data_IF_573420863463
#
_entry.id   IF_573420863463
#
_cell.length_a   1.000
_cell.length_b   1.000
_cell.length_c   1.000
_cell.angle_alpha   90.00
_cell.angle_beta   90.00
_cell.angle_gamma   90.00
#
_symmetry.space_group_name_H-M   'P 1'
#
loop_
_entity.id
_entity.type
_entity.pdbx_description
1 polymer ?
#
# COMPACT_ATOMS: atom_id res chain seq x y z
N UNK A 1 -21.38 18.99 -2.02
CA UNK A 1 -22.48 18.50 -2.23
C UNK A 1 -22.74 16.98 -2.28
N UNK A 2 -23.95 16.32 -1.68
CA UNK A 2 -23.66 14.65 -1.69
C UNK A 2 -24.74 14.23 -2.47
N UNK A 3 -24.50 13.20 -2.74
CA UNK A 3 -25.54 12.63 -4.19
C UNK A 3 -25.57 11.00 -3.11
N UNK A 4 -26.60 10.39 -2.74
CA UNK A 4 -26.25 9.13 -2.32
C UNK A 4 -26.99 7.73 -3.91
N UNK A 5 -26.25 6.88 -3.89
CA UNK A 5 -26.49 5.91 -5.03
C UNK A 5 -27.76 5.41 -4.57
N UNK A 6 -28.10 4.49 -5.39
CA UNK A 6 -29.20 3.92 -5.15
C UNK A 6 -28.92 2.26 -4.14
N UNK A 7 -28.04 2.15 -3.81
CA UNK A 7 -27.59 1.27 -3.13
C UNK A 7 -26.72 1.92 -1.55
N UNK A 8 -27.46 3.10 -1.38
CA UNK A 8 -27.07 3.86 0.06
C UNK A 8 -25.71 4.51 0.16
N UNK A 9 -24.80 4.46 -0.87
CA UNK A 9 -23.01 4.87 -0.89
C UNK A 9 -23.27 5.93 -1.10
N UNK A 10 -22.82 7.03 0.15
CA UNK A 10 -22.42 8.55 -0.64
C UNK A 10 -21.27 8.85 -1.44
N UNK A 11 -22.07 9.15 -2.51
CA UNK A 11 -21.09 9.98 -3.67
C UNK A 11 -20.40 11.63 -3.38
N UNK A 12 -18.93 11.39 -3.58
CA UNK A 12 -18.64 13.25 -3.53
C UNK A 12 -18.59 13.91 -5.10
N UNK A 13 -18.81 14.76 -4.95
CA UNK A 13 -18.70 15.67 -6.49
C UNK A 13 -18.48 17.16 -5.33
N UNK A 14 -17.36 17.78 -6.00
CA UNK A 14 -16.62 18.75 -6.04
C UNK A 14 -17.53 20.38 -7.31
N UNK A 15 -17.97 21.27 -6.85
CA UNK A 15 -18.39 22.14 -7.47
C UNK A 15 -17.79 23.81 -7.40
N UNK A 16 -17.38 23.77 -8.89
CA UNK A 16 -16.66 25.63 -8.33
C UNK A 16 -17.81 26.38 -7.56
N UNK A 17 -17.18 27.54 -7.64
CA UNK A 17 -18.13 29.01 -7.04
C UNK A 17 -19.18 29.51 -7.47
N UNK A 18 -19.39 29.05 -9.22
CA UNK A 18 -20.41 29.12 -10.11
C UNK A 18 -21.81 27.82 -10.41
N UNK A 19 -21.28 26.83 -9.58
CA UNK A 19 -21.93 25.47 -8.99
C UNK A 19 -21.74 24.45 -10.16
N UNK A 20 -20.53 24.82 -11.05
CA UNK A 20 -20.42 23.54 -11.95
C UNK A 20 -19.47 22.26 -11.19
N UNK A 21 -19.58 21.09 -11.67
CA UNK A 21 -19.00 20.21 -11.24
C UNK A 21 -17.94 19.90 -11.80
N UNK A 22 -16.89 19.75 -10.94
CA UNK A 22 -15.48 19.60 -11.10
C UNK A 22 -15.04 17.82 -11.17
N UNK A 23 -14.46 17.90 -12.30
CA UNK A 23 -13.78 16.45 -12.25
C UNK A 23 -12.48 16.03 -12.36
N UNK A 24 -11.84 15.16 -12.32
CA UNK A 24 -10.70 14.96 -12.32
C UNK A 24 -9.98 15.38 -10.86
N UNK A 25 -8.46 16.13 -11.35
CA UNK A 25 -7.91 16.91 -10.23
C UNK A 25 -8.29 18.10 -9.79
N UNK A 26 -8.91 17.95 -8.46
CA UNK A 26 -9.57 19.05 -7.79
C UNK A 26 -8.22 18.95 -6.75
N UNK A 27 -8.12 20.34 -6.05
CA UNK A 27 -7.29 21.37 -5.55
C UNK A 27 -8.49 22.44 -4.40
N UNK A 28 -8.71 22.19 -2.82
CA UNK A 28 -9.59 22.44 -2.44
C UNK A 28 -8.81 22.56 -0.97
N UNK A 29 -9.01 23.87 0.08
CA UNK A 29 -8.19 24.12 1.17
C UNK A 29 -7.48 22.99 1.18
N UNK A 30 -6.01 23.83 -0.02
CA UNK A 30 -4.51 22.99 0.06
C UNK A 30 -4.51 21.18 0.57
N UNK A 31 -5.97 20.61 -0.01
CA UNK A 31 -6.06 19.04 -0.21
C UNK A 31 -6.21 19.04 -1.38
N UNK A 32 -5.84 18.15 -2.31
CA UNK A 32 -5.72 17.42 -3.59
C UNK A 32 -7.23 16.45 -3.28
N UNK A 33 -7.83 16.34 -4.22
CA UNK A 33 -8.84 15.43 -4.74
C UNK A 33 -8.81 14.63 -6.36
N UNK A 34 -9.06 13.85 -6.06
CA UNK A 34 -9.71 13.09 -7.79
C UNK A 34 -11.14 12.94 -7.86
N UNK A 35 -12.00 13.56 -8.35
CA UNK A 35 -13.42 13.52 -8.60
C UNK A 35 -13.81 12.22 -9.96
N UNK A 36 -14.06 11.09 -9.76
CA UNK A 36 -13.83 10.35 -11.06
C UNK A 36 -15.41 10.52 -12.04
N UNK A 37 -15.00 11.14 -12.89
CA UNK A 37 -16.36 11.26 -13.93
C UNK A 37 -16.86 10.21 -14.44
N UNK A 38 -18.00 10.03 -14.70
CA UNK A 38 -19.52 10.91 -13.65
C UNK A 38 -19.75 10.66 -12.46
N UNK A 39 -19.26 9.39 -11.83
CA UNK A 39 -19.31 8.91 -10.29
C UNK A 39 -19.19 9.46 -9.10
N UNK A 40 -18.34 10.57 -9.37
CA UNK A 40 -18.05 11.26 -8.16
C UNK A 40 -16.92 10.56 -7.44
N UNK A 41 -16.77 10.96 -6.00
CA UNK A 41 -15.63 10.06 -5.42
C UNK A 41 -16.26 9.45 -4.27
N UNK A 42 -15.68 8.25 -3.61
CA UNK A 42 -15.68 7.00 -3.04
C UNK A 42 -15.80 7.97 -1.48
N UNK A 43 -16.65 7.42 -0.17
CA UNK A 43 -16.20 7.62 1.21
C UNK A 43 -15.37 6.35 2.04
N UNK A 44 -14.77 6.11 1.26
CA UNK A 44 -13.96 4.84 1.92
C UNK A 44 -12.66 5.28 1.43
N UNK A 45 -11.30 4.26 1.33
CA UNK A 45 -9.88 3.94 1.28
C UNK A 45 -9.76 3.30 -0.21
N UNK A 46 -9.13 3.36 -0.75
CA UNK A 46 -9.19 2.93 -2.32
C UNK A 46 -7.94 3.04 -2.59
N UNK A 47 -7.28 2.70 -3.92
CA UNK A 47 -6.62 2.17 -4.70
C UNK A 47 -7.21 2.95 -6.02
N UNK A 48 -6.47 4.22 -7.13
CA UNK A 48 -6.87 4.19 -8.34
C UNK A 48 -5.89 4.43 -9.54
N UNK A 49 -5.73 3.79 -10.72
CA UNK A 49 -4.56 4.39 -11.32
C UNK A 49 -5.46 5.35 -12.27
N UNK A 50 -4.38 6.06 -12.33
CA UNK A 50 -4.47 7.08 -13.32
C UNK A 50 -3.63 7.51 -13.85
N UNK A 51 -3.18 7.54 -15.49
CA UNK A 51 -2.43 7.61 -16.46
C UNK A 51 -1.25 6.84 -15.86
N UNK A 52 -1.26 5.49 -15.40
CA UNK A 52 -0.25 4.44 -15.48
C UNK A 52 0.39 4.29 -14.10
N UNK A 53 -0.31 5.33 -13.28
CA UNK A 53 0.25 5.28 -11.82
C UNK A 53 -0.86 5.21 -10.75
N UNK A 54 -0.47 4.63 -9.99
CA UNK A 54 -1.75 3.92 -8.89
C UNK A 54 -1.80 5.39 -7.65
N UNK A 55 -2.61 5.67 -7.37
CA UNK A 55 -2.95 6.71 -6.22
C UNK A 55 -3.59 5.92 -4.92
N UNK A 56 -2.73 6.47 -3.68
CA UNK A 56 -4.09 6.41 -2.76
C UNK A 56 -4.45 7.62 -2.36
N UNK A 57 -6.07 6.98 -2.19
CA UNK A 57 -7.13 7.72 -2.39
C UNK A 57 -7.54 7.59 -0.99
N UNK A 58 -8.11 8.63 0.48
CA UNK A 58 -9.04 8.72 1.51
C UNK A 58 -10.28 8.94 1.15
N UNK A 59 -10.89 9.14 2.35
CA UNK A 59 -12.81 9.31 2.12
C UNK A 59 -12.86 11.00 1.23
N UNK A 60 -14.30 10.39 0.49
CA UNK A 60 -14.47 11.93 -0.50
C UNK A 60 -13.31 11.83 -1.89
N UNK A 61 -12.79 11.42 -1.92
CA UNK A 61 -12.00 11.34 -2.85
C UNK A 61 -10.49 12.13 -2.21
N UNK A 62 -9.92 12.03 -1.47
CA UNK A 62 -8.47 12.90 -0.93
C UNK A 62 -7.44 11.90 -1.21
N UNK A 63 -6.52 12.64 -1.78
CA UNK A 63 -5.37 12.41 -1.92
C UNK A 63 -4.37 12.14 -0.67
N UNK A 64 -3.66 10.89 -0.47
CA UNK A 64 -2.81 10.29 0.63
C UNK A 64 -1.72 10.05 0.49
N UNK A 65 -0.85 11.31 0.93
CA UNK A 65 0.37 11.41 0.60
C UNK A 65 1.14 10.56 1.79
N UNK A 66 2.47 10.34 1.69
CA UNK A 66 3.36 9.63 2.75
C UNK A 66 2.77 9.03 3.79
N UNK A 67 1.33 8.08 3.70
CA UNK A 67 0.53 7.56 4.54
C UNK A 67 0.57 5.83 3.94
N UNK A 68 0.70 5.50 5.36
CA UNK A 68 0.57 3.71 5.53
C UNK A 68 -0.61 3.63 5.96
N UNK A 69 -1.36 2.51 5.61
CA UNK A 69 -2.80 2.16 6.04
C UNK A 69 -3.12 0.92 5.33
N UNK A 70 -4.27 0.59 5.88
CA UNK A 70 -5.06 -0.17 5.55
C UNK A 70 -6.03 0.53 4.51
N UNK A 71 -6.42 -0.41 2.73
CA UNK A 71 -7.26 -0.37 2.32
C UNK A 71 -8.84 -1.43 2.70
N UNK A 72 -8.57 -2.49 3.32
CA UNK A 72 -9.42 -3.37 3.52
C UNK A 72 -8.84 -4.42 4.86
N UNK A 73 -9.70 -5.49 4.98
CA UNK A 73 -9.12 -6.08 6.29
C UNK A 73 -7.59 -6.57 6.23
N UNK A 74 -7.31 -6.99 5.11
CA UNK A 74 -5.80 -7.74 5.12
C UNK A 74 -4.81 -7.22 3.78
N UNK A 75 -5.73 -5.89 3.88
CA UNK A 75 -4.70 -4.97 2.00
C UNK A 75 -4.22 -3.95 2.73
N UNK A 76 -2.69 -3.63 2.85
CA UNK A 76 -2.01 -2.87 3.65
C UNK A 76 -1.48 -2.07 2.40
N UNK A 77 -1.22 -1.01 1.99
CA UNK A 77 -0.92 0.14 1.26
C UNK A 77 0.44 1.39 2.12
N UNK A 78 1.28 1.55 1.07
CA UNK A 78 1.96 2.69 1.53
C UNK A 78 1.91 3.97 0.41
N UNK A 79 1.69 5.03 0.13
CA UNK A 79 1.72 6.41 -0.32
C UNK A 79 3.11 7.08 -0.86
N UNK A 80 3.83 7.66 -1.71
CA UNK A 80 4.89 8.68 -1.02
C UNK A 80 4.55 9.70 -1.53
N UNK A 81 5.22 11.02 -1.30
CA UNK A 81 5.26 12.25 -0.99
C UNK A 81 4.09 12.71 -2.25
N UNK A 82 3.94 12.04 -3.37
CA UNK A 82 2.94 12.35 -4.33
C UNK A 82 1.60 11.85 -4.67
N UNK A 83 1.54 10.71 -3.40
CA UNK A 83 0.49 10.16 -3.31
C UNK A 83 0.43 8.62 -4.18
N UNK A 84 1.55 8.60 -4.70
CA UNK A 84 2.04 7.25 -5.60
C UNK A 84 2.10 6.22 -4.85
N UNK A 85 1.36 4.70 -5.02
CA UNK A 85 1.29 3.35 -4.23
C UNK A 85 3.16 3.23 -4.38
N UNK A 86 3.54 2.31 -3.23
CA UNK A 86 4.86 2.35 -3.57
C UNK A 86 4.87 0.83 -3.49
N UNK A 87 6.27 0.22 -4.05
CA UNK A 87 6.02 -1.32 -4.13
C UNK A 87 7.47 -1.69 -3.95
N UNK A 88 7.53 -3.24 -3.97
CA UNK A 88 8.91 -3.56 -3.30
C UNK A 88 9.45 -3.49 -1.91
N UNK A 89 10.60 -3.53 -1.51
CA UNK A 89 10.53 -3.84 -0.42
C UNK A 89 10.97 -2.35 0.46
N UNK A 90 10.09 -2.13 1.45
CA UNK A 90 9.83 -0.75 2.35
C UNK A 90 10.15 -1.06 3.75
N UNK A 91 10.73 0.06 4.17
CA UNK A 91 11.15 0.01 5.86
C UNK A 91 10.13 0.72 6.48
N UNK A 92 9.21 0.63 7.21
CA UNK A 92 7.59 1.75 7.60
C UNK A 92 8.31 1.55 8.98
N UNK A 93 7.44 2.68 9.94
CA UNK A 93 7.83 2.91 11.02
C UNK A 93 7.79 2.10 12.40
N UNK A 94 7.64 1.35 12.10
CA UNK A 94 7.84 -0.05 12.99
C UNK A 94 9.69 -0.64 12.73
N UNK A 95 10.45 0.24 11.96
CA UNK A 95 11.54 0.24 11.89
C UNK A 95 11.73 -1.76 10.69
N UNK A 96 10.61 -2.30 10.74
CA UNK A 96 11.10 -3.28 10.00
C UNK A 96 10.93 -3.22 8.64
N UNK A 97 11.05 -4.53 7.36
CA UNK A 97 10.96 -4.16 6.23
C UNK A 97 9.11 -5.09 5.72
N UNK A 98 8.87 -4.80 4.71
CA UNK A 98 8.19 -5.47 4.30
C UNK A 98 8.31 -5.65 3.10
N UNK A 99 7.61 -6.47 2.40
CA UNK A 99 7.24 -6.40 0.55
C UNK A 99 6.48 -6.13 0.07
N UNK A 100 5.87 -4.84 -0.92
CA UNK A 100 4.49 -4.71 -1.19
C UNK A 100 4.63 -4.97 -2.52
N UNK A 101 3.97 -5.95 -3.14
CA UNK A 101 3.90 -6.85 -4.89
C UNK A 101 3.20 -5.42 -5.31
N UNK A 102 3.73 -5.43 -6.35
CA UNK A 102 3.73 -4.46 -7.75
C UNK A 102 2.61 -4.67 -8.59
N UNK A 103 2.05 -5.86 -8.40
CA UNK A 103 1.04 -6.54 -9.45
C UNK A 103 -0.31 -6.16 -8.54
N UNK A 104 -0.60 -6.06 -6.90
CA UNK A 104 -1.63 -6.15 -5.98
C UNK A 104 -1.68 -4.60 -5.27
N UNK A 105 -0.23 -4.02 -5.51
CA UNK A 105 0.59 -2.58 -4.36
C UNK A 105 0.09 -2.85 -2.92
N UNK A 106 0.02 -4.27 -2.61
CA UNK A 106 -0.50 -4.52 -1.10
C UNK A 106 0.54 -5.22 -0.31
N UNK A 107 0.81 -5.51 1.09
CA UNK A 107 1.89 -6.56 1.47
C UNK A 107 1.16 -7.94 1.25
N UNK A 108 2.30 -8.87 0.86
CA UNK A 108 2.02 -9.85 0.96
C UNK A 108 2.34 -11.09 1.82
N UNK A 109 1.08 -11.70 2.76
CA UNK A 109 1.01 -12.84 3.66
C UNK A 109 2.44 -13.73 3.33
N UNK A 110 3.27 -13.56 3.35
CA UNK A 110 4.43 -14.98 3.12
C UNK A 110 4.81 -15.17 4.62
N UNK A 111 4.24 -16.27 5.70
CA UNK A 111 4.44 -16.16 7.16
C UNK A 111 5.57 -17.36 7.05
N UNK A 112 6.83 -17.28 7.30
CA UNK A 112 7.89 -18.43 8.00
C UNK A 112 8.44 -19.10 6.76
N UNK A 113 7.93 -17.82 5.51
CA UNK A 113 8.18 -18.80 4.02
C UNK A 113 9.50 -18.52 3.72
N UNK A 114 10.34 -18.62 2.60
CA UNK A 114 10.94 -18.12 1.64
C UNK A 114 10.64 -17.62 0.74
N UNK A 115 10.63 -16.65 -0.17
CA UNK A 115 10.56 -16.26 -1.61
C UNK A 115 11.29 -15.13 -2.28
N UNK A 116 11.82 -15.20 -3.88
CA UNK A 116 12.58 -13.91 -4.39
C UNK A 116 11.93 -13.32 -5.03
N UNK A 117 12.26 -12.05 -5.03
CA UNK A 117 11.88 -10.71 -5.57
C UNK A 117 13.35 -9.91 -6.44
N UNK A 118 12.87 -10.06 -7.74
CA UNK A 118 14.16 -8.65 -8.21
C UNK A 118 15.16 -9.46 -8.19
N UNK A 119 15.51 -10.77 -8.15
CA UNK A 119 16.52 -11.47 -8.19
C UNK A 119 17.84 -11.91 -7.33
N UNK A 120 16.55 -11.43 -6.14
CA UNK A 120 17.24 -11.30 -4.22
C UNK A 120 16.71 -12.19 -3.22
N UNK A 121 17.34 -13.20 -2.70
CA UNK A 121 16.01 -14.14 -1.69
C UNK A 121 15.73 -13.56 -0.60
N UNK A 122 14.60 -13.48 0.06
CA UNK A 122 14.25 -13.12 1.29
C UNK A 122 13.59 -14.44 2.17
N UNK A 123 13.37 -14.19 3.63
CA UNK A 123 13.07 -14.96 4.64
C UNK A 123 11.88 -14.04 4.95
N UNK A 124 10.54 -14.21 5.27
CA UNK A 124 9.44 -13.73 6.32
C UNK A 124 9.27 -14.16 7.19
N UNK A 125 9.20 -13.11 8.66
CA UNK A 125 8.99 -14.15 9.90
C UNK A 125 7.31 -14.23 10.01
N UNK A 126 7.40 -15.09 10.88
CA UNK A 126 5.92 -15.61 11.72
C UNK A 126 5.30 -14.25 12.13
N UNK A 127 4.09 -14.15 11.87
CA UNK A 127 3.61 -12.53 12.31
C UNK A 127 3.07 -12.89 13.19
N UNK A 128 3.52 -12.08 14.26
CA UNK A 128 3.36 -11.89 16.20
C UNK A 128 1.97 -12.02 16.47
N UNK A 129 1.06 -11.61 15.65
CA UNK A 129 -0.08 -11.76 15.61
C UNK A 129 -1.31 -11.39 14.85
N UNK A 130 -2.30 -12.48 14.91
CA UNK A 130 -3.72 -12.23 14.25
C UNK A 130 -4.33 -11.47 14.17
N UNK A 131 -3.83 -9.59 14.08
CA UNK A 131 -4.44 -9.33 13.78
C UNK A 131 -5.44 -9.12 12.83
N UNK A 132 -6.72 -8.43 12.44
CA UNK A 132 -7.20 -8.04 11.12
C UNK A 132 -6.91 -7.13 10.34
N UNK A 133 -5.76 -6.32 11.32
CA UNK A 133 -5.16 -5.32 10.90
C UNK A 133 -3.38 -5.47 10.26
N UNK A 134 -3.22 -6.90 9.64
CA UNK A 134 -1.55 -7.07 9.34
C UNK A 134 -1.42 -6.64 8.38
N UNK A 135 -0.39 -5.79 8.41
CA UNK A 135 0.51 -5.17 7.79
C UNK A 135 1.23 -6.03 6.83
N UNK A 136 0.87 -7.34 6.86
CA UNK A 136 1.85 -8.67 6.52
C UNK A 136 2.73 -9.59 7.31
N UNK A 137 3.58 -9.93 6.94
CA UNK A 137 4.97 -10.96 7.40
C UNK A 137 5.80 -9.67 7.20
N UNK A 138 7.18 -9.51 8.41
CA UNK A 138 7.95 -8.61 7.90
C UNK A 138 9.14 -9.46 7.17
N UNK A 139 9.98 -9.19 6.72
CA UNK A 139 11.39 -9.55 6.37
C UNK A 139 12.05 -9.71 7.07
N UNK A 140 12.59 -10.92 7.68
CA UNK A 140 13.80 -11.32 8.61
C UNK A 140 15.01 -10.38 8.02
N UNK A 141 15.54 -9.44 8.88
CA UNK A 141 17.10 -9.11 8.66
C UNK A 141 18.19 -9.27 10.05
N UNK A 142 19.24 -9.23 9.14
CA UNK A 142 20.50 -9.07 10.63
C UNK A 142 20.91 -10.46 11.26
N UNK A 143 20.50 -11.90 10.68
CA UNK A 143 20.54 -13.32 11.23
C UNK A 143 21.73 -14.32 9.95
N UNK A 144 21.40 -15.67 10.32
CA UNK A 144 21.78 -16.80 9.94
C UNK A 144 20.37 -17.44 9.96
N UNK A 145 20.23 -17.82 9.23
CA UNK A 145 19.00 -19.70 8.41
C UNK A 145 19.94 -20.14 7.78
N UNK A 146 18.85 -21.55 7.57
CA UNK A 146 19.20 -23.01 7.00
C UNK A 146 18.09 -22.95 6.22
N UNK A 147 18.54 -23.56 4.89
CA UNK A 147 17.26 -23.45 4.11
C UNK A 147 17.85 -24.94 3.08
N UNK A 148 17.28 -25.54 3.11
CA UNK A 148 17.47 -27.09 2.33
C UNK A 148 19.48 -27.67 2.09
N UNK A 149 19.73 -27.42 3.90
CA UNK A 149 20.49 -27.62 3.94
C UNK A 149 21.89 -26.82 3.82
N UNK A 150 21.40 -26.29 3.44
CA UNK A 150 22.69 -24.62 3.29
C UNK A 150 22.53 -23.52 3.97
N UNK A 151 23.46 -22.87 4.41
CA UNK A 151 23.53 -21.97 5.69
C UNK A 151 23.30 -20.12 4.62
N UNK A 152 22.43 -19.13 5.05
CA UNK A 152 22.20 -18.25 4.62
C UNK A 152 22.16 -16.94 5.87
N UNK A 153 23.20 -16.39 5.02
CA UNK A 153 23.40 -15.11 6.04
C UNK A 153 22.43 -14.05 5.47
N UNK A 154 21.73 -13.63 6.37
CA UNK A 154 20.64 -12.75 6.24
C UNK A 154 21.11 -10.75 6.60
N UNK A 155 21.30 -10.08 5.65
CA UNK A 155 21.64 -8.83 5.94
C UNK A 155 20.80 -7.73 6.51
N UNK A 156 21.09 -6.26 6.58
CA UNK A 156 20.39 -5.34 7.30
C UNK A 156 19.09 -5.27 6.41
N UNK A 157 19.08 -5.58 4.80
CA UNK A 157 18.16 -4.95 4.20
C UNK A 157 17.44 -6.65 3.45
N UNK A 158 17.46 -7.65 4.57
CA UNK A 158 16.49 -8.65 4.12
C UNK A 158 16.97 -9.51 3.06
N UNK A 159 17.77 -9.19 2.71
CA UNK A 159 18.91 -9.88 1.31
C UNK A 159 19.37 -11.24 1.93
N UNK A 160 19.19 -12.74 1.98
CA UNK A 160 19.81 -13.69 2.17
C UNK A 160 20.81 -13.99 0.68
N UNK A 161 21.98 -14.40 1.48
CA UNK A 161 23.01 -14.74 0.89
C UNK A 161 23.72 -16.38 1.51
N UNK A 162 23.89 -16.97 0.48
CA UNK A 162 24.59 -18.32 0.44
C UNK A 162 25.70 -17.92 1.26
N UNK A 163 26.08 -18.56 2.54
CA UNK A 163 27.29 -18.75 3.22
C UNK A 163 28.28 -19.86 2.68
N UNK A 164 28.85 -19.41 1.52
CA UNK A 164 30.31 -20.52 0.84
C UNK A 164 31.21 -20.77 2.37
N UNK A 165 31.30 -22.13 2.51
CA UNK A 165 32.91 -22.39 3.11
C UNK A 165 34.15 -22.27 2.61
#
# INVERSE_FOLDING_TARGET
MLSNDIDGNYKYYYADKDGHLQFGWVTHNNETYYISPPWGAENRTYLKNINEKTYLFGPKGRLLRNTATDISWDDFCVSDENGVVKTGVIRLEDNRLYYFNPEIYMTTPLSGEWAEFDGKLYHFEMPISVSPYSKGSPITTNTTLEKDGKTYIIDENGVATEKKD
#
